data_IF_646109826567
#
_entry.id   IF_646109826567
#
_cell.length_a   1.000
_cell.length_b   1.000
_cell.length_c   1.000
_cell.angle_alpha   90.00
_cell.angle_beta   90.00
_cell.angle_gamma   90.00
#
_symmetry.space_group_name_H-M   'P 1'
#
loop_
_entity.id
_entity.type
_entity.pdbx_description
1 polymer ?
#
# COMPACT_ATOMS: atom_id res chain seq x y z
N UNK A 1 0.61 -14.33 10.93
CA UNK A 1 1.03 -13.58 10.74
C UNK A 1 -0.24 -12.58 9.82
N UNK A 2 -0.14 -11.78 10.26
CA UNK A 2 -1.35 -10.73 9.55
C UNK A 2 -1.61 -10.56 8.01
N UNK A 3 -2.85 -10.71 8.07
CA UNK A 3 -3.38 -10.48 6.71
C UNK A 3 -3.32 -9.40 6.24
N UNK A 4 -3.16 -9.07 5.07
CA UNK A 4 -2.71 -7.84 3.97
C UNK A 4 -3.69 -7.75 2.99
N UNK A 5 -3.86 -6.56 2.19
CA UNK A 5 -4.88 -6.28 1.01
C UNK A 5 -4.16 -4.83 0.41
N UNK A 6 -3.99 -4.92 -1.05
CA UNK A 6 -3.39 -3.67 -1.67
C UNK A 6 -4.38 -3.59 -2.58
N UNK A 7 -5.09 -2.22 -2.43
CA UNK A 7 -5.85 -1.67 -3.23
C UNK A 7 -5.67 -0.65 -4.54
N UNK A 8 -5.85 -0.94 -5.57
CA UNK A 8 -5.52 0.69 -6.52
C UNK A 8 -6.97 0.97 -7.25
N UNK A 9 -6.65 2.34 -6.81
CA UNK A 9 -8.17 3.43 -7.03
C UNK A 9 -8.89 4.05 -5.98
N UNK A 10 -9.77 4.79 -6.12
CA UNK A 10 -10.83 4.90 -5.02
C UNK A 10 -11.52 4.05 -4.70
N UNK A 11 -11.10 3.06 -3.02
CA UNK A 11 -11.80 2.30 -2.52
C UNK A 11 -12.60 3.03 -1.53
N UNK A 12 -13.78 2.07 -2.05
CA UNK A 12 -14.99 2.13 -0.61
C UNK A 12 -14.28 2.41 0.66
N UNK A 13 -14.09 2.41 1.68
CA UNK A 13 -14.15 2.15 3.12
C UNK A 13 -14.74 0.74 3.38
N UNK A 14 -14.09 -0.54 2.75
CA UNK A 14 -14.85 -1.85 3.16
C UNK A 14 -14.96 -2.23 5.16
N UNK A 15 -15.60 -2.22 5.79
CA UNK A 15 -15.34 -2.68 7.11
C UNK A 15 -14.31 -4.21 6.92
N UNK A 16 -13.90 -4.31 8.32
CA UNK A 16 -13.13 -4.90 8.62
C UNK A 16 -11.31 -4.82 8.04
N UNK A 17 -10.95 -3.62 7.46
CA UNK A 17 -9.70 -3.28 6.72
C UNK A 17 -9.48 -1.85 7.29
N UNK A 18 -7.95 -2.07 8.08
CA UNK A 18 -7.60 -0.93 8.37
C UNK A 18 -6.49 -0.28 7.44
N UNK A 19 -6.62 0.73 7.07
CA UNK A 19 -5.59 1.44 6.03
C UNK A 19 -3.90 1.67 6.91
N UNK A 20 -3.19 1.35 6.06
CA UNK A 20 -1.93 1.17 6.69
C UNK A 20 -1.21 2.35 6.17
N UNK A 21 -1.23 2.01 5.08
CA UNK A 21 -0.85 3.27 4.49
C UNK A 21 -1.00 3.42 3.03
N UNK A 22 -1.34 4.43 2.45
CA UNK A 22 -2.03 5.42 1.37
C UNK A 22 -0.93 6.49 0.70
N UNK A 23 -0.36 5.87 -0.75
CA UNK A 23 0.20 6.84 -1.69
C UNK A 23 -1.06 7.18 -2.96
N UNK A 24 -0.90 8.81 -2.78
CA UNK A 24 -2.19 9.48 -3.33
C UNK A 24 -1.60 9.27 -4.99
N UNK A 25 -2.79 9.23 -6.02
CA UNK A 25 -2.46 9.57 -7.02
C UNK A 25 -1.63 10.87 -7.38
N UNK A 26 -0.79 10.36 -8.47
CA UNK A 26 0.27 11.77 -9.10
C UNK A 26 0.57 11.71 -10.31
N UNK A 27 1.05 12.72 -10.84
CA UNK A 27 2.00 13.00 -12.15
C UNK A 27 2.80 12.03 -12.30
N UNK A 28 3.21 11.47 -13.22
CA UNK A 28 4.33 11.17 -13.87
C UNK A 28 5.69 11.47 -13.54
N UNK A 29 6.80 11.26 -12.96
CA UNK A 29 7.82 12.38 -13.09
C UNK A 29 8.36 12.49 -14.58
N UNK A 30 8.69 13.92 -14.74
CA UNK A 30 9.70 14.32 -15.84
C UNK A 30 11.32 13.65 -16.19
N UNK A 31 11.62 12.88 -14.80
CA UNK A 31 13.79 13.25 -14.54
C UNK A 31 13.53 11.29 -13.84
N UNK A 32 14.27 10.66 -14.19
CA UNK A 32 14.58 9.50 -13.67
C UNK A 32 15.52 9.53 -12.47
N UNK A 33 15.91 10.86 -12.27
CA UNK A 33 16.76 10.70 -10.82
C UNK A 33 15.27 11.08 -9.89
N UNK A 34 14.93 11.89 -10.31
CA UNK A 34 13.52 12.12 -9.23
C UNK A 34 12.59 11.40 -8.50
N UNK A 35 12.02 10.10 -9.71
CA UNK A 35 11.75 9.14 -9.56
C UNK A 35 12.12 8.25 -8.85
N UNK A 36 13.55 7.76 -8.71
CA UNK A 36 14.53 7.06 -7.75
C UNK A 36 14.35 7.38 -6.63
N UNK A 37 14.33 8.64 -6.20
CA UNK A 37 14.53 9.12 -4.90
C UNK A 37 13.21 9.40 -4.47
N UNK A 38 12.02 8.97 -5.11
CA UNK A 38 10.92 9.28 -4.65
C UNK A 38 10.80 7.97 -4.41
N UNK A 39 10.86 6.94 -4.69
CA UNK A 39 10.14 5.35 -4.74
C UNK A 39 11.18 4.88 -3.54
N UNK A 40 12.52 5.89 -3.64
CA UNK A 40 13.22 5.46 -2.39
C UNK A 40 12.97 5.63 -0.84
N UNK A 41 11.96 6.73 -1.12
CA UNK A 41 11.02 7.48 0.32
C UNK A 41 10.28 6.79 0.15
N UNK A 42 9.45 6.45 -0.72
CA UNK A 42 7.93 5.98 -0.48
C UNK A 42 7.84 4.18 0.02
N UNK A 43 9.26 4.05 -0.37
CA UNK A 43 9.80 2.24 0.26
C UNK A 43 9.88 2.28 1.46
N UNK A 44 10.74 3.36 2.34
CA UNK A 44 10.92 3.67 3.70
C UNK A 44 10.06 3.58 4.58
N UNK A 45 8.75 4.97 4.25
CA UNK A 45 7.88 4.69 4.44
C UNK A 45 6.64 3.94 4.76
N UNK A 46 6.44 3.15 3.79
CA UNK A 46 5.82 1.93 4.00
C UNK A 46 6.16 0.78 4.52
N UNK A 47 7.45 0.72 4.34
CA UNK A 47 7.98 -0.16 5.12
C UNK A 47 7.96 -0.16 7.19
N UNK A 48 7.80 1.53 6.92
CA UNK A 48 8.36 1.71 8.47
C UNK A 48 6.58 1.58 8.41
N UNK A 49 5.66 1.61 7.76
CA UNK A 49 4.48 1.94 8.63
C UNK A 49 3.82 0.41 8.68
N UNK A 50 4.33 -0.62 7.85
CA UNK A 50 4.19 -2.15 7.87
C UNK A 50 4.44 -3.08 9.17
N UNK A 51 6.02 -2.11 9.34
CA UNK A 51 6.22 -2.50 10.51
C UNK A 51 5.68 -2.21 12.02
N UNK A 52 5.10 -1.37 12.08
CA UNK A 52 3.98 -0.86 13.07
C UNK A 52 2.78 -1.38 13.30
N UNK A 53 2.21 -2.18 11.93
CA UNK A 53 0.66 -2.85 12.47
C UNK A 53 1.66 -4.39 12.45
N UNK A 54 2.60 -4.68 12.29
CA UNK A 54 3.12 -5.82 12.51
C UNK A 54 2.94 -7.06 10.88
N UNK A 55 2.70 -6.06 9.70
CA UNK A 55 2.31 -6.82 8.69
C UNK A 55 4.11 -7.49 7.96
N UNK A 56 3.94 -8.44 7.20
CA UNK A 56 5.16 -8.79 6.49
C UNK A 56 5.47 -7.81 5.26
N UNK A 57 6.83 -8.48 5.03
CA UNK A 57 7.73 -7.36 4.30
C UNK A 57 6.94 -7.34 2.72
N UNK A 58 6.78 -9.08 2.43
CA UNK A 58 5.64 -8.80 1.07
C UNK A 58 5.07 -8.02 0.98
N UNK A 59 3.67 -7.82 1.97
CA UNK A 59 3.11 -6.38 1.72
C UNK A 59 3.74 -5.12 1.36
N UNK A 60 4.95 -4.96 1.70
CA UNK A 60 5.63 -3.88 1.39
C UNK A 60 6.04 -3.79 -0.25
N UNK A 61 6.65 -5.05 -0.22
CA UNK A 61 6.85 -5.81 -2.18
C UNK A 61 5.66 -5.50 -3.44
N UNK A 62 4.64 -6.39 -2.89
CA UNK A 62 2.93 -6.05 -3.65
C UNK A 62 2.91 -4.39 -3.64
N UNK A 63 3.01 -3.75 -2.44
CA UNK A 63 2.16 -2.11 -2.59
C UNK A 63 3.16 -1.59 -3.68
N UNK A 64 4.86 -1.25 -3.59
CA UNK A 64 5.58 -0.92 -4.31
C UNK A 64 5.06 -1.04 -5.81
N UNK A 65 5.18 -2.62 -6.48
CA UNK A 65 4.69 -3.34 -7.14
C UNK A 65 3.85 -3.21 -7.80
N UNK A 66 2.17 -2.66 -7.21
CA UNK A 66 1.32 -2.19 -7.72
C UNK A 66 1.12 -0.63 -7.83
N UNK A 67 1.81 0.19 -7.25
CA UNK A 67 1.89 1.32 -7.58
C UNK A 67 2.88 1.97 -8.09
N UNK A 68 4.07 1.15 -8.66
CA UNK A 68 4.50 1.35 -10.07
C UNK A 68 3.19 0.81 -11.16
N UNK A 69 2.92 0.16 -11.26
CA UNK A 69 2.00 -0.21 -12.23
C UNK A 69 0.86 0.44 -12.46
N UNK A 70 0.71 1.36 -11.52
CA UNK A 70 -0.58 2.01 -11.78
C UNK A 70 -0.67 3.55 -11.25
N UNK A 71 0.49 4.12 -12.34
CA UNK A 71 0.80 5.60 -12.14
C UNK A 71 -0.55 6.94 -12.66
N UNK A 72 -0.47 7.87 -11.51
CA UNK A 72 -1.86 8.80 -11.34
C UNK A 72 -3.35 7.98 -11.04
N UNK A 73 -3.02 6.87 -10.07
CA UNK A 73 -4.25 5.79 -9.21
C UNK A 73 -3.57 6.07 -7.89
N UNK A 74 -4.69 6.22 -7.03
CA UNK A 74 -4.82 5.94 -5.52
C UNK A 74 -4.04 4.30 -5.16
N UNK A 75 -2.73 4.47 -4.39
CA UNK A 75 -2.40 3.35 -3.64
C UNK A 75 -2.28 2.68 -2.36
N UNK A 76 -3.28 1.99 -1.90
CA UNK A 76 -3.83 1.68 -0.68
C UNK A 76 -3.47 0.66 0.25
N UNK A 77 -2.08 0.11 1.17
CA UNK A 77 -2.05 -0.84 1.94
C UNK A 77 -2.99 -1.09 3.03
N UNK A 78 -3.90 -1.92 3.12
CA UNK A 78 -4.43 -2.03 4.08
C UNK A 78 -4.22 -3.65 4.88
N UNK A 79 -4.40 -3.30 6.29
CA UNK A 79 -4.49 -4.60 7.18
C UNK A 79 -5.84 -5.16 7.27
N UNK A 80 -5.89 -6.53 7.23
CA UNK A 80 -7.48 -6.97 7.45
C UNK A 80 -7.48 -7.71 8.88
N UNK A 81 -8.38 -7.35 9.34
CA UNK A 81 -8.52 -7.35 10.86
C UNK A 81 -8.55 -8.90 10.94
N UNK A 82 -8.39 -10.11 11.80
CA UNK A 82 -8.88 -11.43 12.36
C UNK A 82 -10.46 -11.39 12.26
N UNK A 83 -11.28 -10.30 12.12
CA UNK A 83 -12.93 -10.80 12.21
C UNK A 83 -13.63 -10.53 10.55
N UNK A 84 -13.33 -11.50 9.99
CA UNK A 84 -14.07 -12.15 8.93
C UNK A 84 -13.98 -13.53 8.62
N UNK A 85 -13.56 -14.62 9.62
CA UNK A 85 -13.88 -15.87 9.81
C UNK A 85 -15.22 -15.70 9.92
N UNK A 86 -16.18 -15.28 9.11
CA UNK A 86 -17.51 -15.13 8.74
C UNK A 86 -18.30 -16.70 8.26
N UNK A 87 -18.66 -17.56 9.20
CA UNK A 87 -19.24 -18.86 8.71
C UNK A 87 -20.41 -18.53 7.82
N UNK A 88 -20.39 -19.31 6.35
CA UNK A 88 -21.72 -19.77 5.68
C UNK A 88 -21.84 -21.30 5.49
#
# INVERSE_FOLDING_TARGET
MAEYRVVVGDDDPVPGRTPVYRLQARDPFVSRKREDAFWLHIGDQVALAAADDDLPFESVLLFLKKARGAPGKNVTLYRLGEEFSGES
#
